data_IF_853071670750
#
_entry.id   IF_853071670750
#
_cell.length_a   1.000
_cell.length_b   1.000
_cell.length_c   1.000
_cell.angle_alpha   90.00
_cell.angle_beta   90.00
_cell.angle_gamma   90.00
#
_symmetry.space_group_name_H-M   'P 1'
#
loop_
_entity.id
_entity.type
_entity.pdbx_description
1 polymer ?
#
# COMPACT_ATOMS: atom_id res chain seq x y z
N UNK A 1 6.41 10.85 -19.01
CA UNK A 1 5.69 9.26 -18.24
C UNK A 1 6.08 9.91 -16.60
N UNK A 2 5.08 10.29 -15.55
CA UNK A 2 5.00 10.44 -14.19
C UNK A 2 4.21 9.24 -13.94
N UNK A 3 4.32 8.07 -14.24
CA UNK A 3 3.37 7.36 -13.33
C UNK A 3 3.69 7.69 -11.93
N UNK A 4 2.76 7.73 -11.02
CA UNK A 4 2.80 8.01 -9.21
C UNK A 4 2.72 6.92 -9.27
N UNK A 5 4.25 5.95 -9.08
CA UNK A 5 4.16 4.70 -8.57
C UNK A 5 3.70 4.71 -7.19
N UNK A 6 2.61 3.99 -6.09
CA UNK A 6 2.63 3.80 -5.15
C UNK A 6 4.17 3.65 -4.20
N UNK A 7 3.98 4.09 -3.18
CA UNK A 7 5.28 3.69 -2.28
C UNK A 7 5.30 2.25 -1.32
N UNK A 8 4.40 1.94 -1.11
CA UNK A 8 4.23 1.07 -0.95
C UNK A 8 3.51 -0.28 -1.84
N UNK A 9 4.40 -1.58 -2.48
CA UNK A 9 3.92 -2.39 -3.76
C UNK A 9 4.61 -3.70 -3.37
N UNK A 10 4.01 -4.52 -4.32
CA UNK A 10 4.77 -6.31 -4.02
C UNK A 10 5.43 -6.42 -5.16
N UNK A 11 6.60 -6.80 -5.25
CA UNK A 11 7.20 -7.36 -6.21
C UNK A 11 8.13 -9.04 -5.57
N UNK A 12 7.93 -9.94 -6.86
CA UNK A 12 8.77 -11.36 -6.91
C UNK A 12 7.97 -12.00 -5.48
N UNK A 13 6.31 -11.78 -5.32
CA UNK A 13 5.62 -11.92 -4.21
C UNK A 13 5.80 -11.45 -2.60
N UNK A 14 6.61 -10.59 -2.55
CA UNK A 14 7.32 -10.00 -1.57
C UNK A 14 6.45 -8.28 -1.17
N UNK A 15 6.11 -7.53 0.06
CA UNK A 15 6.04 -6.28 0.36
C UNK A 15 7.31 -5.32 0.34
N UNK A 16 7.38 -4.61 -0.57
CA UNK A 16 8.50 -3.51 -1.28
C UNK A 16 7.78 -2.29 -1.20
N UNK A 17 9.30 -1.60 -0.27
CA UNK A 17 8.80 0.52 -0.08
C UNK A 17 9.26 0.80 -1.04
N UNK A 18 8.79 2.22 -1.74
CA UNK A 18 9.12 2.76 -2.04
C UNK A 18 9.25 3.79 -1.85
N UNK A 19 10.10 4.26 -0.99
CA UNK A 19 10.45 5.42 0.02
C UNK A 19 10.29 6.94 -1.10
N UNK A 20 11.26 6.77 -2.72
CA UNK A 20 11.06 7.64 -3.43
C UNK A 20 10.11 8.30 -3.71
N UNK A 21 9.20 7.47 -3.45
CA UNK A 21 7.33 7.71 -4.08
C UNK A 21 6.52 8.06 -3.47
N UNK A 22 7.10 8.05 -2.16
CA UNK A 22 6.17 8.65 -0.26
C UNK A 22 6.18 10.55 -0.85
N UNK A 23 4.53 10.63 -0.43
CA UNK A 23 4.06 12.02 -0.52
C UNK A 23 4.27 12.64 0.18
N UNK A 24 4.63 12.24 1.61
CA UNK A 24 5.33 12.56 2.60
C UNK A 24 7.06 13.78 2.73
N UNK A 25 7.22 14.92 2.90
CA UNK A 25 8.20 15.56 2.94
C UNK A 25 9.38 14.67 4.31
N UNK A 26 8.95 14.67 4.75
CA UNK A 26 9.92 13.65 6.03
C UNK A 26 10.55 12.66 5.45
N UNK A 27 9.97 11.88 4.55
CA UNK A 27 10.73 10.84 3.65
C UNK A 27 11.73 10.86 2.57
N UNK A 28 12.48 12.37 2.42
CA UNK A 28 12.46 13.31 1.24
C UNK A 28 14.31 13.07 1.39
N UNK A 29 14.75 13.55 3.16
CA UNK A 29 16.31 13.43 3.05
C UNK A 29 16.48 11.81 3.90
N UNK A 30 17.66 11.39 3.20
CA UNK A 30 18.10 10.36 3.83
C UNK A 30 19.24 10.25 5.03
N UNK A 31 19.85 12.12 5.49
CA UNK A 31 20.43 12.31 6.52
C UNK A 31 19.67 12.56 7.76
N UNK A 32 17.99 12.79 7.88
CA UNK A 32 17.28 12.90 8.88
C UNK A 32 16.64 11.80 9.00
N UNK A 33 16.49 10.69 8.02
CA UNK A 33 15.78 9.25 8.33
C UNK A 33 16.57 8.08 7.04
N UNK A 34 16.33 7.43 8.12
CA UNK A 34 17.69 6.04 7.47
C UNK A 34 16.30 5.36 6.53
N UNK A 35 16.53 4.49 5.67
CA UNK A 35 15.70 3.76 4.63
C UNK A 35 15.30 2.61 5.54
N UNK A 36 15.98 2.08 6.34
CA UNK A 36 15.46 1.04 7.58
C UNK A 36 14.21 1.56 8.32
N UNK A 37 14.56 2.91 8.58
CA UNK A 37 13.09 3.55 9.49
C UNK A 37 12.46 4.20 7.85
N UNK A 38 12.48 4.66 6.76
CA UNK A 38 11.40 4.77 5.71
C UNK A 38 10.81 3.38 5.54
N UNK A 39 11.40 2.46 5.10
CA UNK A 39 10.37 1.12 5.27
C UNK A 39 9.38 1.08 6.51
N UNK A 40 10.31 1.20 7.60
CA UNK A 40 9.08 0.65 9.17
C UNK A 40 8.27 1.40 8.92
N UNK A 41 8.53 2.88 8.88
CA UNK A 41 7.48 3.87 8.95
C UNK A 41 6.49 4.26 7.80
N UNK A 42 7.03 3.85 6.24
CA UNK A 42 5.78 3.52 4.93
C UNK A 42 5.06 2.23 5.48
N UNK A 43 5.26 0.62 6.30
CA UNK A 43 4.42 -0.10 6.61
C UNK A 43 3.78 0.28 7.79
N UNK A 44 3.89 0.70 8.71
CA UNK A 44 3.28 1.19 10.01
C UNK A 44 2.02 1.72 9.27
N UNK A 45 2.30 3.13 8.48
CA UNK A 45 1.32 4.03 8.14
C UNK A 45 -0.21 3.29 7.60
N UNK A 46 0.27 2.01 6.71
CA UNK A 46 -0.77 1.37 5.98
C UNK A 46 -1.11 0.03 7.15
N UNK A 47 -0.44 -0.23 8.15
CA UNK A 47 -0.81 -1.06 9.37
C UNK A 47 -1.26 -0.62 10.12
N UNK A 48 -1.24 0.32 10.86
CA UNK A 48 -2.12 2.21 11.27
C UNK A 48 -3.85 2.40 10.39
N UNK A 49 -3.89 2.69 9.40
CA UNK A 49 -4.86 3.06 8.36
C UNK A 49 -5.79 1.31 7.93
N UNK A 50 -5.36 0.83 8.13
CA UNK A 50 -6.12 -1.00 8.20
C UNK A 50 -6.65 -1.20 9.58
N UNK A 51 -5.73 -0.79 10.11
CA UNK A 51 -6.63 -1.21 11.58
C UNK A 51 -6.83 -0.18 12.43
N UNK A 52 -7.35 0.60 11.87
CA UNK A 52 -8.28 2.02 12.50
C UNK A 52 -9.86 1.90 12.12
N UNK A 53 -10.03 1.07 10.94
CA UNK A 53 -11.49 1.20 10.30
C UNK A 53 -11.66 0.19 11.21
N UNK A 54 -13.14 1.00 11.88
CA UNK A 54 -14.45 0.39 12.96
C UNK A 54 -15.16 -0.43 12.03
N UNK A 55 -16.04 0.35 10.62
CA UNK A 55 -16.45 -1.33 9.74
C UNK A 55 -16.06 -2.00 9.00
N UNK A 56 -15.06 -1.65 8.33
CA UNK A 56 -14.15 -2.05 7.41
C UNK A 56 -12.85 -0.95 6.68
N UNK A 57 -12.20 -1.30 6.09
CA UNK A 57 -10.88 -0.70 5.06
C UNK A 57 -10.88 -0.74 3.76
N UNK A 58 -10.57 0.20 2.82
CA UNK A 58 -10.88 -0.50 1.48
C UNK A 58 -9.41 0.04 1.44
N UNK A 59 -8.47 -0.60 0.44
CA UNK A 59 -7.39 -0.54 0.43
C UNK A 59 -7.38 -0.99 -1.60
N UNK A 60 -6.88 0.04 -2.25
CA UNK A 60 -6.61 -0.27 -3.63
C UNK A 60 -5.36 0.57 -4.02
N UNK A 61 -4.53 -0.55 -5.18
CA UNK A 61 -3.05 -0.17 -5.45
C UNK A 61 -3.74 0.09 -6.74
N UNK A 62 -2.73 0.88 -7.55
CA UNK A 62 -2.77 1.36 -9.17
C UNK A 62 -2.00 0.14 -9.77
N UNK A 63 -0.80 -0.29 -9.21
CA UNK A 63 0.19 -1.51 -9.53
C UNK A 63 -0.54 -2.92 -9.50
N UNK A 64 -0.32 -3.70 -10.69
CA UNK A 64 -1.04 -4.85 -10.96
C UNK A 64 -1.08 -6.11 -10.16
N UNK A 65 0.12 -6.02 -9.55
CA UNK A 65 0.69 -7.25 -8.91
C UNK A 65 0.68 -7.16 -7.75
N UNK A 66 0.79 -5.75 -7.17
CA UNK A 66 0.01 -5.55 -5.69
C UNK A 66 -1.23 -5.82 -5.52
N UNK A 67 -2.42 -5.88 -6.61
CA UNK A 67 -3.68 -5.79 -6.96
C UNK A 67 -3.56 -7.09 -6.60
N UNK A 68 -3.34 -8.01 -7.25
CA UNK A 68 -3.24 -9.55 -7.68
C UNK A 68 -3.22 -10.34 -6.29
N UNK A 69 -2.42 -9.84 -5.53
CA UNK A 69 -1.71 -10.11 -4.19
C UNK A 69 -2.32 -9.54 -3.21
N UNK A 70 -2.89 -8.78 -3.32
CA UNK A 70 -3.90 -8.40 -2.22
C UNK A 70 -5.44 -8.94 -2.29
N UNK A 71 -5.48 -9.28 -3.33
CA UNK A 71 -6.87 -10.23 -3.69
C UNK A 71 -6.04 -11.09 -3.17
N UNK A 72 -5.36 -11.81 -3.43
CA UNK A 72 -5.19 -13.52 -2.80
C UNK A 72 -4.97 -13.61 -1.74
N UNK A 73 -5.12 -12.28 -0.70
CA UNK A 73 -4.82 -12.42 0.68
C UNK A 73 -6.09 -12.54 1.25
N UNK A 74 -7.21 -11.92 0.62
CA UNK A 74 -8.86 -12.04 1.28
C UNK A 74 -9.76 -13.20 0.28
N UNK A 75 -10.64 -14.10 1.57
CA UNK A 75 -11.23 -14.72 1.40
C UNK A 75 -12.68 -13.95 1.02
N UNK A 76 -13.03 -13.92 -0.60
CA UNK A 76 -14.06 -13.46 -0.91
C UNK A 76 -15.23 -14.72 -0.67
N UNK A 77 -15.73 -14.16 0.70
CA UNK A 77 -17.73 -14.77 0.70
C UNK A 77 -18.74 -14.38 0.71
N UNK A 78 -19.03 -13.39 -0.33
CA UNK A 78 -19.86 -13.14 -0.84
C UNK A 78 -19.08 -12.21 -2.46
N UNK A 79 -19.81 -13.09 -3.56
CA UNK A 79 -19.71 -12.47 -5.04
C UNK A 79 -19.78 -11.13 -4.78
N UNK A 80 -19.50 -10.42 -5.74
CA UNK A 80 -19.05 -9.22 -6.23
C UNK A 80 -20.56 -8.74 -6.98
N UNK A 81 -21.95 -8.15 -5.97
CA UNK A 81 -23.39 -8.15 -6.82
C UNK A 81 -22.68 -6.40 -6.75
N UNK A 82 -22.47 -6.51 -7.79
CA UNK A 82 -22.13 -4.86 -8.47
C UNK A 82 -23.72 -5.03 -9.31
N UNK A 83 -24.30 -4.48 -8.69
CA UNK A 83 -25.81 -3.85 -9.31
C UNK A 83 -25.72 -2.12 -9.56
N UNK A 84 -24.99 -2.06 -11.02
CA UNK A 84 -24.88 -0.39 -11.29
C UNK A 84 -26.14 -0.24 -11.75
N UNK A 85 -26.90 0.43 -11.07
CA UNK A 85 -28.38 0.88 -11.75
C UNK A 85 -27.68 2.21 -12.59
#
# INVERSE_FOLDING_TARGET
>A
MSSSDPDLVVRDGKLVTQRAESKDPAFRSRKALTDTEADRLIRNTYKVLMTRGMRGTVLYSTDAETREWLGSLVRVERGLETIYE
#
